data_IF_177837304710
#
_entry.id   IF_177837304710
#
_cell.length_a   1.000
_cell.length_b   1.000
_cell.length_c   1.000
_cell.angle_alpha   90.00
_cell.angle_beta   90.00
_cell.angle_gamma   90.00
#
_symmetry.space_group_name_H-M   'P 1'
#
loop_
_entity.id
_entity.type
_entity.pdbx_description
1 polymer ?
#
# COMPACT_ATOMS: atom_id res chain seq x y z
N UNK A 1 -3.61 17.60 11.54
CA UNK A 1 -2.31 17.02 13.00
C UNK A 1 -2.19 19.22 13.04
N UNK A 2 -1.70 19.28 14.21
CA UNK A 2 -0.81 20.46 14.71
C UNK A 2 0.24 19.79 15.26
N UNK A 3 1.02 20.87 15.33
CA UNK A 3 2.60 21.00 15.62
C UNK A 3 2.79 20.86 17.17
N UNK A 4 3.12 20.07 17.73
CA UNK A 4 3.49 20.30 19.52
C UNK A 4 4.50 21.63 19.55
N UNK A 5 3.79 21.72 20.61
CA UNK A 5 4.67 23.01 21.02
C UNK A 5 4.56 23.39 22.99
N UNK A 6 3.63 22.14 22.99
CA UNK A 6 3.96 21.66 24.70
C UNK A 6 3.85 20.07 24.47
N UNK A 7 4.41 19.85 25.81
CA UNK A 7 4.94 18.36 25.62
C UNK A 7 3.84 17.34 25.78
N UNK A 8 2.83 17.49 26.14
CA UNK A 8 1.62 17.08 26.08
C UNK A 8 0.50 16.74 24.54
N UNK A 9 1.05 17.58 23.86
CA UNK A 9 0.59 17.92 22.46
C UNK A 9 1.06 17.22 21.62
N UNK A 10 2.83 16.26 21.88
CA UNK A 10 3.60 15.00 21.17
C UNK A 10 2.50 14.00 20.65
N UNK A 11 1.39 13.41 21.61
CA UNK A 11 0.78 12.42 21.14
C UNK A 11 -0.09 12.72 19.69
N UNK A 12 -0.44 13.30 19.94
CA UNK A 12 -1.46 13.69 18.55
C UNK A 12 -0.52 14.74 17.24
N UNK A 13 0.48 14.96 17.57
CA UNK A 13 1.30 15.51 16.66
C UNK A 13 2.19 14.26 16.11
N UNK A 14 2.57 13.41 16.69
CA UNK A 14 3.31 11.96 16.01
C UNK A 14 2.25 11.19 15.66
N UNK A 15 0.89 11.40 15.02
CA UNK A 15 0.19 10.04 14.76
C UNK A 15 0.90 9.79 13.36
N UNK A 16 0.94 8.14 13.37
CA UNK A 16 1.41 7.74 12.26
C UNK A 16 0.53 6.61 11.18
N UNK A 17 -0.58 6.35 11.43
CA UNK A 17 -1.29 5.54 11.02
C UNK A 17 -2.06 6.02 9.98
N UNK A 18 -1.85 7.07 9.83
CA UNK A 18 -2.96 7.95 8.25
C UNK A 18 -1.50 8.28 7.64
N UNK A 19 -1.97 7.59 6.07
CA UNK A 19 -0.77 8.93 5.23
C UNK A 19 -1.22 10.12 5.18
N UNK A 20 -0.50 11.10 4.47
CA UNK A 20 -0.42 12.27 4.47
C UNK A 20 -0.55 12.51 3.16
N UNK A 21 -1.30 13.81 2.57
CA UNK A 21 -1.53 14.41 1.27
C UNK A 21 0.06 14.55 1.34
N UNK A 22 0.57 15.53 -0.19
CA UNK A 22 1.33 16.21 -0.21
C UNK A 22 1.18 17.63 -0.13
N UNK A 23 0.08 17.87 -0.31
CA UNK A 23 -0.28 19.46 0.25
C UNK A 23 -0.28 19.44 1.50
N UNK A 24 -0.10 18.50 2.74
CA UNK A 24 -0.38 18.62 4.23
C UNK A 24 1.17 19.10 4.61
N UNK A 25 0.97 20.42 5.60
CA UNK A 25 1.79 20.77 6.31
C UNK A 25 3.22 20.14 7.05
N UNK A 26 2.95 19.05 7.33
CA UNK A 26 3.31 17.95 8.08
C UNK A 26 4.09 16.97 6.27
N UNK A 27 3.82 17.35 5.33
CA UNK A 27 4.11 16.77 4.31
C UNK A 27 6.08 17.03 4.08
N UNK A 28 6.81 15.89 4.35
CA UNK A 28 8.55 15.84 3.80
C UNK A 28 8.84 15.18 2.71
N UNK A 29 9.17 15.25 2.12
CA UNK A 29 9.82 15.15 0.68
C UNK A 29 11.11 13.86 0.95
N UNK A 30 10.74 12.91 0.72
CA UNK A 30 11.77 12.03 0.95
C UNK A 30 12.09 11.34 -0.47
N UNK A 31 11.54 11.64 -1.71
CA UNK A 31 11.77 10.83 -2.73
C UNK A 31 13.39 10.94 -3.78
N UNK A 32 14.02 12.11 -2.91
CA UNK A 32 15.35 12.41 -3.41
C UNK A 32 16.43 10.80 -3.25
N UNK A 33 16.13 10.46 -1.57
CA UNK A 33 16.56 9.21 -0.75
C UNK A 33 16.46 7.82 -0.74
N UNK A 34 15.45 7.69 -1.64
CA UNK A 34 15.51 6.20 -2.11
C UNK A 34 16.04 5.52 -2.90
N UNK A 35 17.17 5.09 -2.90
CA UNK A 35 17.98 4.08 -3.96
C UNK A 35 16.83 3.24 -4.61
N UNK A 36 16.98 3.46 -6.48
CA UNK A 36 15.71 2.33 -7.09
C UNK A 36 14.65 3.01 -7.08
N UNK A 37 14.05 3.88 -6.31
CA UNK A 37 12.47 4.23 -6.45
C UNK A 37 13.17 6.08 -7.01
N UNK A 38 12.50 6.22 -7.91
CA UNK A 38 11.93 7.61 -8.50
C UNK A 38 10.46 7.67 -9.20
N UNK A 39 9.85 9.01 -9.44
CA UNK A 39 9.04 9.21 -9.95
C UNK A 39 8.96 8.95 -11.20
N UNK A 40 10.31 9.59 -11.91
CA UNK A 40 11.27 9.38 -13.40
C UNK A 40 10.79 7.86 -14.18
N UNK A 41 11.07 6.89 -12.87
CA UNK A 41 11.13 5.27 -13.13
C UNK A 41 9.08 4.96 -14.00
N UNK A 42 8.77 5.56 -13.07
CA UNK A 42 7.23 5.22 -12.92
C UNK A 42 6.82 6.27 -14.53
N UNK A 43 7.03 7.17 -14.66
CA UNK A 43 6.88 7.83 -15.82
C UNK A 43 7.16 7.57 -17.33
N UNK A 44 8.14 6.77 -16.96
CA UNK A 44 8.79 6.27 -18.09
C UNK A 44 8.24 5.25 -17.95
N UNK A 45 7.84 4.16 -17.24
CA UNK A 45 7.14 2.77 -17.63
C UNK A 45 5.65 2.79 -17.79
N UNK A 46 4.99 3.90 -17.67
CA UNK A 46 3.46 4.72 -18.21
C UNK A 46 3.77 5.34 -19.36
N UNK A 47 5.02 5.75 -19.99
CA UNK A 47 5.53 6.29 -21.14
C UNK A 47 5.15 7.72 -21.44
N UNK A 48 4.88 8.24 -20.09
CA UNK A 48 5.12 9.47 -20.17
C UNK A 48 6.39 10.51 -19.83
N UNK A 49 6.74 11.33 -20.96
CA UNK A 49 7.87 11.95 -21.07
C UNK A 49 8.38 13.26 -20.24
N UNK A 50 9.43 13.77 -20.30
CA UNK A 50 9.86 14.76 -19.60
C UNK A 50 8.75 16.13 -19.36
N UNK A 51 8.26 16.15 -20.61
CA UNK A 51 7.63 17.25 -20.61
C UNK A 51 5.67 17.16 -20.60
N UNK A 52 6.06 15.93 -20.04
CA UNK A 52 4.82 15.26 -19.31
C UNK A 52 3.91 15.13 -20.42
N UNK A 53 4.43 14.67 -21.82
CA UNK A 53 3.10 14.34 -22.73
C UNK A 53 3.07 12.72 -22.44
N UNK A 54 2.08 12.30 -23.39
CA UNK A 54 0.87 11.00 -23.06
C UNK A 54 1.96 10.31 -24.33
N UNK A 55 2.37 9.18 -24.38
CA UNK A 55 3.02 8.56 -25.57
C UNK A 55 2.09 7.41 -25.55
N UNK A 56 1.25 6.72 -26.49
CA UNK A 56 1.13 5.41 -26.61
C UNK A 56 1.67 4.30 -26.18
N UNK A 57 0.68 3.86 -25.34
CA UNK A 57 1.79 2.36 -24.99
C UNK A 57 1.07 0.97 -25.68
N UNK A 58 1.68 0.38 -26.27
CA UNK A 58 1.75 -1.36 -27.03
C UNK A 58 0.66 -1.98 -26.58
N UNK A 59 0.89 -2.01 -25.11
CA UNK A 59 0.06 -2.58 -24.02
C UNK A 59 -0.11 -2.61 -22.96
N UNK A 60 -1.10 -2.49 -22.42
CA UNK A 60 -1.29 -2.47 -21.10
C UNK A 60 -0.12 -2.79 -19.97
N UNK A 61 0.38 -1.66 -18.68
CA UNK A 61 1.57 -2.06 -17.86
C UNK A 61 1.21 -2.44 -16.26
N UNK A 62 1.90 -3.05 -15.44
CA UNK A 62 1.90 -3.38 -14.34
C UNK A 62 2.99 -3.57 -13.44
N UNK A 63 2.70 -2.63 -12.64
CA UNK A 63 4.26 -2.27 -11.39
C UNK A 63 3.37 -3.07 -10.03
N UNK A 64 4.42 -3.53 -9.74
CA UNK A 64 4.85 -4.18 -8.51
C UNK A 64 5.56 -3.71 -7.52
N UNK A 65 4.82 -2.36 -6.51
CA UNK A 65 5.51 -1.68 -5.84
C UNK A 65 6.10 -2.11 -3.90
N UNK A 66 7.13 -2.75 -3.74
CA UNK A 66 7.39 -3.95 -2.54
C UNK A 66 8.38 -3.15 -1.45
N UNK A 67 8.42 -3.36 -0.58
CA UNK A 67 9.30 -2.55 0.61
C UNK A 67 8.52 -2.50 1.82
N UNK A 68 9.21 -2.51 3.37
CA UNK A 68 9.05 -3.04 4.26
C UNK A 68 7.66 -1.68 4.61
N UNK A 69 6.22 -2.75 5.65
CA UNK A 69 5.15 -1.33 6.24
C UNK A 69 5.80 -0.49 6.71
N UNK A 70 5.44 0.83 6.74
CA UNK A 70 5.62 2.47 7.37
C UNK A 70 6.61 3.09 6.74
N UNK A 71 7.07 2.65 5.25
CA UNK A 71 8.50 3.51 4.13
C UNK A 71 7.49 4.28 3.99
N UNK A 72 6.35 4.62 3.74
CA UNK A 72 5.93 6.22 3.16
C UNK A 72 5.26 5.53 2.09
N UNK A 73 5.71 4.56 1.49
CA UNK A 73 4.76 3.79 -0.09
C UNK A 73 3.03 4.53 -0.18
N UNK A 74 2.57 4.49 0.94
CA UNK A 74 0.70 5.14 0.46
C UNK A 74 1.20 6.70 0.22
N UNK A 75 1.46 7.62 1.15
CA UNK A 75 1.66 8.80 0.55
C UNK A 75 3.17 9.18 -0.63
N UNK A 76 3.55 8.50 -0.90
CA UNK A 76 4.14 8.43 -2.44
C UNK A 76 3.19 8.05 -3.35
N UNK A 77 2.48 7.56 -3.04
CA UNK A 77 1.52 6.89 -4.25
C UNK A 77 0.38 7.35 -4.58
N UNK A 78 -0.17 8.49 -3.38
CA UNK A 78 -0.72 9.03 -3.28
C UNK A 78 -0.32 10.85 -4.20
N UNK A 79 0.92 11.45 -3.78
CA UNK A 79 1.84 11.98 -4.81
C UNK A 79 1.97 11.83 -5.66
N UNK A 80 2.01 10.54 -6.22
CA UNK A 80 2.40 10.11 -7.32
C UNK A 80 0.87 10.06 -8.18
N UNK A 81 -0.11 9.63 -8.01
CA UNK A 81 -1.44 9.69 -8.32
C UNK A 81 -1.70 11.52 -8.87
N UNK A 82 -1.54 12.35 -7.72
CA UNK A 82 -1.61 13.76 -7.87
C UNK A 82 -0.91 14.11 -8.94
N UNK A 83 0.34 13.95 -9.00
CA UNK A 83 1.09 14.07 -10.51
C UNK A 83 0.52 13.91 -11.42
N UNK A 84 0.47 12.39 -11.56
CA UNK A 84 -0.40 11.68 -12.88
C UNK A 84 -1.93 12.52 -13.28
N UNK A 85 -2.60 12.96 -12.60
CA UNK A 85 -3.71 13.15 -12.63
C UNK A 85 -3.53 14.77 -13.27
N UNK A 86 -2.25 15.33 -12.98
CA UNK A 86 -2.22 17.16 -13.71
C UNK A 86 -1.86 16.52 -15.22
N UNK A 87 -1.22 15.77 -15.60
CA UNK A 87 -0.55 15.32 -16.78
C UNK A 87 -2.15 15.13 -18.03
N UNK A 88 -3.05 14.69 -17.29
CA UNK A 88 -4.21 14.13 -18.47
C UNK A 88 -3.49 13.41 -19.19
N UNK A 89 -2.44 12.40 -18.74
CA UNK A 89 -2.21 11.04 -19.47
C UNK A 89 -3.45 10.06 -18.66
N UNK A 90 -3.64 9.87 -17.60
CA UNK A 90 -4.47 9.51 -16.73
C UNK A 90 -5.26 9.72 -15.95
N UNK A 91 -6.46 8.78 -15.92
CA UNK A 91 -7.22 9.52 -14.60
C UNK A 91 -7.09 7.95 -13.79
N UNK A 92 -6.36 8.52 -12.61
CA UNK A 92 -5.69 7.16 -11.58
C UNK A 92 -6.92 7.07 -10.68
N UNK A 93 -6.95 6.22 -10.53
CA UNK A 93 -8.34 5.17 -9.79
C UNK A 93 -7.31 4.96 -8.68
N UNK A 94 -7.38 5.27 -7.44
CA UNK A 94 -6.68 4.76 -5.87
C UNK A 94 -7.51 3.60 -5.62
N UNK A 95 -7.20 2.74 -5.15
CA UNK A 95 -7.43 1.51 -3.96
C UNK A 95 -7.44 0.85 -3.01
N UNK A 96 -7.68 1.66 -1.74
CA UNK A 96 -6.64 1.44 -0.78
C UNK A 96 -7.67 0.54 0.39
N UNK A 97 -7.23 -0.92 -0.09
CA UNK A 97 -7.81 -2.19 0.75
C UNK A 97 -7.70 -2.23 2.03
N UNK A 98 -7.03 -1.25 2.83
CA UNK A 98 -7.14 -0.81 4.51
C UNK A 98 -7.79 -0.06 4.69
N UNK A 99 -8.76 0.37 3.91
CA UNK A 99 -9.24 1.47 4.58
C UNK A 99 -10.91 1.35 3.84
N UNK A 100 -11.53 0.32 3.00
CA UNK A 100 -12.44 0.02 2.85
C UNK A 100 -14.09 -0.75 3.80
N UNK A 101 -14.15 -1.16 3.37
CA UNK A 101 -15.51 -1.92 4.43
C UNK A 101 -15.19 -3.59 4.00
N UNK A 102 -14.18 -3.94 3.73
CA UNK A 102 -13.54 -5.62 3.43
C UNK A 102 -13.58 -5.83 4.84
N UNK A 103 -13.80 -7.38 4.64
CA UNK A 103 -13.76 -8.37 5.86
C UNK A 103 -11.78 -8.61 5.61
N UNK A 104 -11.23 -7.66 6.22
CA UNK A 104 -9.79 -7.74 5.81
C UNK A 104 -9.22 -8.99 6.09
N UNK A 105 -9.65 -9.74 6.79
CA UNK A 105 -9.09 -11.23 7.51
C UNK A 105 -9.93 -12.02 6.62
N UNK A 106 -10.49 -11.94 6.08
CA UNK A 106 -11.45 -12.77 4.73
C UNK A 106 -11.25 -12.39 3.57
N UNK A 107 -10.23 -12.11 2.57
CA UNK A 107 -10.18 -11.49 1.42
C UNK A 107 -9.93 -12.45 0.28
N UNK A 108 -10.33 -12.36 -0.64
CA UNK A 108 -9.75 -12.89 -1.88
C UNK A 108 -10.25 -12.07 -3.45
N UNK A 109 -9.24 -12.60 -4.40
CA UNK A 109 -9.22 -12.11 -5.35
C UNK A 109 -10.52 -11.03 -5.69
N UNK A 110 -11.45 -11.95 -6.26
CA UNK A 110 -12.92 -11.36 -6.28
C UNK A 110 -13.02 -10.15 -5.79
N UNK A 111 -12.82 -9.84 -4.32
CA UNK A 111 -13.30 -9.14 -3.34
C UNK A 111 -12.40 -7.35 -3.80
N UNK A 112 -10.92 -8.07 -4.50
CA UNK A 112 -10.28 -6.69 -5.00
C UNK A 112 -10.70 -6.06 -6.25
N UNK A 113 -11.15 -6.93 -7.16
CA UNK A 113 -11.93 -6.49 -8.29
C UNK A 113 -12.94 -6.06 -8.67
N UNK A 114 -13.97 -6.69 -7.62
CA UNK A 114 -15.00 -5.33 -6.99
C UNK A 114 -15.12 -3.98 -6.44
N UNK A 115 -13.98 -4.44 -5.75
CA UNK A 115 -13.54 -2.55 -4.95
C UNK A 115 -12.91 -2.09 -5.91
N UNK A 116 -11.62 -2.54 -7.10
CA UNK A 116 -11.39 -1.89 -8.20
C UNK A 116 -12.59 -1.63 -9.17
N UNK A 117 -13.47 -2.07 -9.55
CA UNK A 117 -14.80 -1.40 -10.16
C UNK A 117 -15.41 -0.38 -9.07
N UNK A 118 -15.82 -0.43 -7.90
CA UNK A 118 -16.66 0.28 -7.31
C UNK A 118 -15.63 1.70 -7.39
N UNK A 119 -14.38 1.58 -7.12
CA UNK A 119 -13.68 2.82 -7.29
C UNK A 119 -13.49 3.35 -8.22
N UNK A 120 -13.46 3.06 -9.58
CA UNK A 120 -13.74 3.50 -11.14
C UNK A 120 -14.83 4.41 -10.96
N UNK A 121 -15.87 3.75 -10.49
CA UNK A 121 -17.14 4.66 -10.66
C UNK A 121 -17.35 6.06 -9.36
N UNK A 122 -16.83 5.37 -8.31
CA UNK A 122 -16.76 6.75 -7.52
C UNK A 122 -15.48 7.48 -8.10
N UNK A 123 -14.62 7.63 -8.39
CA UNK A 123 -13.77 8.30 -9.29
C UNK A 123 -14.08 9.06 -10.25
N UNK A 124 -14.90 8.55 -11.39
CA UNK A 124 -15.62 9.04 -12.45
C UNK A 124 -16.92 9.91 -11.70
N UNK A 125 -17.84 9.58 -10.71
CA UNK A 125 -18.41 10.68 -9.95
C UNK A 125 -18.02 12.01 -9.57
N UNK A 126 -16.62 11.31 -8.71
CA UNK A 126 -16.24 12.71 -7.82
C UNK A 126 -15.92 13.95 -8.83
N UNK A 127 -15.06 13.05 -10.47
CA UNK A 127 -14.71 13.91 -11.22
C UNK A 127 -15.85 14.22 -12.51
N UNK A 128 -17.27 14.28 -11.98
CA UNK A 128 -18.26 15.08 -12.68
C UNK A 128 -18.66 14.32 -13.71
N UNK A 129 -18.06 12.92 -14.06
CA UNK A 129 -17.57 12.43 -15.63
C UNK A 129 -18.80 11.35 -15.85
N UNK A 130 -19.69 12.01 -16.41
CA UNK A 130 -20.71 11.15 -16.69
C UNK A 130 -20.59 10.39 -18.17
N UNK A 131 -20.81 9.03 -17.72
CA UNK A 131 -20.20 7.89 -19.15
C UNK A 131 -22.32 7.79 -19.77
N UNK A 132 -21.74 7.91 -20.96
CA UNK A 132 -23.18 7.41 -21.63
C UNK A 132 -23.84 6.42 -21.65
N UNK A 133 -25.09 5.66 -21.15
CA UNK A 133 -25.10 4.61 -21.21
C UNK A 133 -25.28 3.21 -22.10
N UNK A 134 -24.94 3.94 -23.40
CA UNK A 134 -24.64 2.83 -24.58
C UNK A 134 -22.92 2.37 -23.95
N UNK A 135 -22.53 3.40 -23.47
CA UNK A 135 -20.56 2.55 -23.63
C UNK A 135 -21.11 1.54 -22.00
N UNK A 136 -22.10 1.55 -21.18
CA UNK A 136 -21.78 1.10 -20.33
C UNK A 136 -22.65 -0.61 -19.58
N UNK A 137 -24.16 -0.31 -20.72
CA UNK A 137 -25.16 -1.20 -20.56
C UNK A 137 -24.66 -2.48 -20.77
N UNK A 138 -23.87 -2.98 -21.96
CA UNK A 138 -23.36 -4.49 -21.53
C UNK A 138 -22.90 -5.34 -20.24
N UNK A 139 -21.96 -4.38 -20.07
CA UNK A 139 -21.15 -4.64 -18.73
C UNK A 139 -21.93 -4.75 -17.71
N UNK A 140 -23.01 -3.89 -16.96
CA UNK A 140 -24.34 -3.83 -16.22
C UNK A 140 -24.67 -4.81 -16.69
N UNK A 141 -25.53 -5.19 -17.78
CA UNK A 141 -26.67 -6.00 -17.87
C UNK A 141 -25.48 -7.43 -17.40
N UNK A 142 -24.76 -7.83 -17.74
CA UNK A 142 -23.87 -8.69 -17.35
C UNK A 142 -23.78 -8.96 -16.17
N UNK A 143 -23.31 -7.76 -15.21
CA UNK A 143 -23.24 -7.46 -13.97
C UNK A 143 -24.33 -7.70 -12.78
N UNK A 144 -25.50 -7.44 -13.58
CA UNK A 144 -27.01 -7.05 -12.88
C UNK A 144 -27.43 -8.87 -13.00
N UNK A 145 -27.39 -9.87 -13.94
CA UNK A 145 -27.48 -10.86 -14.66
C UNK A 145 -27.16 -11.80 -13.47
N UNK A 146 -25.29 -11.64 -13.15
CA UNK A 146 -25.01 -12.41 -11.91
C UNK A 146 -25.07 -12.21 -10.37
N UNK A 147 -26.22 -10.74 -10.16
CA UNK A 147 -26.08 -10.41 -8.86
C UNK A 147 -27.40 -11.04 -8.64
N UNK A 148 -28.48 -11.16 -9.54
CA UNK A 148 -29.64 -11.66 -9.53
C UNK A 148 -29.63 -13.38 -9.23
N UNK A 149 -28.63 -14.16 -10.33
CA UNK A 149 -28.68 -15.72 -10.14
C UNK A 149 -28.02 -15.70 -8.52
N UNK A 150 -26.85 -14.86 -7.59
CA UNK A 150 -26.35 -14.99 -6.60
C UNK A 150 -27.64 -14.60 -5.67
N UNK A 151 -28.84 -14.48 -5.65
CA UNK A 151 -29.65 -14.11 -5.04
C UNK A 151 -30.25 -14.72 -4.85
N UNK A 152 -30.75 -15.61 -6.04
CA UNK A 152 -31.60 -16.74 -6.15
C UNK A 152 -30.90 -17.89 -5.53
N UNK A 153 -29.62 -17.98 -5.24
CA UNK A 153 -28.68 -19.09 -4.86
C UNK A 153 -28.52 -18.95 -3.50
N UNK A 154 -28.99 -18.10 -3.06
CA UNK A 154 -28.77 -17.68 -1.50
C UNK A 154 -30.18 -17.59 -0.66
N UNK A 155 -31.18 -17.77 -1.43
CA UNK A 155 -32.37 -17.76 -0.73
C UNK A 155 -33.10 -16.11 -0.51
N UNK A 156 -31.84 -15.15 -0.83
CA UNK A 156 -31.74 -14.02 -0.05
C UNK A 156 -33.00 -12.92 -1.46
N UNK A 157 -34.61 -13.67 -1.22
CA UNK A 157 -35.53 -12.29 -1.32
C UNK A 157 -35.54 -11.13 -0.85
N UNK A 158 -34.73 -10.55 -0.45
CA UNK A 158 -34.63 -9.43 -0.27
C UNK A 158 -34.37 -8.80 -1.89
N UNK A 159 -35.41 -8.46 -2.64
CA UNK A 159 -35.72 -7.67 -3.24
C UNK A 159 -33.98 -6.87 -3.26
N UNK A 160 -33.04 -6.83 -4.13
CA UNK A 160 -33.07 -5.88 -5.00
C UNK A 160 -34.06 -5.25 -6.37
N UNK A 161 -34.83 -4.36 -5.52
CA UNK A 161 -35.42 -3.69 -6.58
C UNK A 161 -35.08 -2.94 -7.10
N UNK A 162 -34.02 -3.44 -8.05
CA UNK A 162 -33.33 -2.95 -9.46
C UNK A 162 -34.32 -2.23 -10.02
N UNK A 163 -34.60 -1.20 -9.55
CA UNK A 163 -35.92 0.00 -10.44
C UNK A 163 -34.99 -0.22 -11.63
N UNK A 164 -35.88 -0.79 -12.44
CA UNK A 164 -35.62 -1.16 -13.85
C UNK A 164 -36.43 0.38 -14.36
N UNK A 165 -36.15 1.55 -14.02
CA UNK A 165 -36.53 2.31 -14.08
C UNK A 165 -35.74 3.32 -15.53
N UNK A 166 -36.14 3.92 -16.36
CA UNK A 166 -36.47 4.44 -17.44
C UNK A 166 -35.20 5.83 -17.15
N UNK A 167 -33.98 5.29 -16.92
CA UNK A 167 -32.63 6.40 -16.84
C UNK A 167 -31.73 6.28 -16.30
N UNK A 168 -31.32 4.42 -16.54
CA UNK A 168 -30.57 3.96 -15.62
C UNK A 168 -28.68 4.44 -16.53
N UNK A 169 -28.01 5.17 -15.16
CA UNK A 169 -26.93 5.89 -15.80
C UNK A 169 -25.70 5.35 -14.83
N UNK A 170 -24.29 5.77 -14.87
CA UNK A 170 -23.99 5.02 -14.37
C UNK A 170 -23.36 5.06 -12.64
N UNK A 171 -23.85 6.40 -12.56
CA UNK A 171 -24.06 6.06 -10.80
C UNK A 171 -24.98 5.28 -10.34
N UNK A 172 -25.96 4.66 -11.20
CA UNK A 172 -27.24 3.30 -10.97
C UNK A 172 -26.54 2.23 -10.33
N UNK A 173 -25.49 2.18 -11.57
CA UNK A 173 -24.39 1.17 -11.68
C UNK A 173 -23.98 1.03 -10.05
N UNK A 174 -23.41 2.19 -9.58
CA UNK A 174 -22.57 2.16 -8.41
C UNK A 174 -23.47 1.59 -7.05
N UNK A 175 -24.68 1.83 -6.96
CA UNK A 175 -25.50 1.40 -6.10
C UNK A 175 -25.73 -0.54 -6.35
N UNK A 176 -25.55 -1.02 -7.22
CA UNK A 176 -25.57 -2.03 -7.44
C UNK A 176 -23.93 -2.95 -6.83
N UNK A 177 -23.26 -2.41 -7.56
CA UNK A 177 -21.34 -2.80 -6.84
C UNK A 177 -21.01 -2.55 -5.61
N UNK A 178 -21.62 -1.47 -4.60
CA UNK A 178 -21.47 -0.79 -3.41
C UNK A 178 -22.18 -2.12 -2.70
N UNK A 179 -23.53 -2.44 -3.01
CA UNK A 179 -24.62 -3.31 -2.15
C UNK A 179 -23.98 -4.80 -2.64
N UNK A 180 -23.05 -5.32 -3.75
CA UNK A 180 -22.32 -6.41 -3.59
C UNK A 180 -21.51 -6.76 -2.82
N UNK A 181 -20.40 -5.51 -2.82
CA UNK A 181 -19.25 -5.58 -2.26
C UNK A 181 -19.91 -5.47 -0.52
N UNK A 182 -21.13 -4.56 0.17
CA UNK A 182 -21.14 -5.09 1.57
C UNK A 182 -22.00 -6.50 1.87
N UNK A 183 -22.09 -7.14 0.60
CA UNK A 183 -22.49 -8.58 1.07
C UNK A 183 -21.42 -9.43 1.07
N UNK A 184 -19.92 -8.95 0.72
CA UNK A 184 -19.08 -9.84 0.85
C UNK A 184 -18.56 -9.54 2.55
N UNK A 185 -19.09 -9.03 3.04
CA UNK A 185 -18.61 -8.65 4.33
C UNK A 185 -19.92 -9.55 4.99
N UNK A 186 -20.84 -9.95 4.54
CA UNK A 186 -21.87 -10.55 5.25
C UNK A 186 -21.56 -12.13 5.61
N UNK A 187 -22.92 -12.93 5.36
CA UNK A 187 -23.24 -14.40 5.49
C UNK A 187 -21.98 -15.10 4.77
N UNK A 188 -20.89 -15.92 5.56
CA UNK A 188 -20.31 -17.05 4.75
C UNK A 188 -20.59 -17.71 3.34
N UNK A 189 -21.94 -17.81 3.30
CA UNK A 189 -22.65 -18.64 2.79
C UNK A 189 -22.96 -17.41 1.11
N UNK A 190 -23.25 -16.13 1.32
CA UNK A 190 -23.16 -15.51 0.09
C UNK A 190 -22.02 -15.37 -0.30
N UNK A 191 -21.28 -14.67 0.73
CA UNK A 191 -19.68 -14.55 0.34
C UNK A 191 -19.27 -15.27 -0.43
N UNK A 192 -19.40 -16.63 -0.62
CA UNK A 192 -18.69 -17.68 -1.21
C UNK A 192 -19.62 -17.86 -2.64
N UNK A 193 -20.77 -18.04 -2.22
CA UNK A 193 -21.56 -18.10 -3.78
C UNK A 193 -20.82 -16.62 -4.90
N UNK A 194 -20.98 -15.51 -4.39
CA UNK A 194 -20.34 -14.41 -5.03
C UNK A 194 -18.61 -14.58 -5.68
N UNK A 195 -18.37 -14.95 -5.04
CA UNK A 195 -16.91 -15.53 -5.21
C UNK A 195 -16.54 -16.78 -6.33
N UNK A 196 -17.21 -17.69 -5.89
CA UNK A 196 -17.58 -18.73 -6.78
C UNK A 196 -17.99 -18.50 -8.18
N UNK A 197 -18.92 -17.66 -8.01
CA UNK A 197 -19.91 -17.19 -9.25
C UNK A 197 -18.66 -16.65 -10.46
N UNK A 198 -18.80 -15.25 -9.77
CA UNK A 198 -16.86 -14.71 -10.73
C UNK A 198 -16.12 -15.36 -10.92
N UNK A 199 -15.22 -16.36 -9.73
CA UNK A 199 -14.25 -17.09 -10.36
C UNK A 199 -14.88 -17.87 -11.72
N UNK A 200 -15.61 -18.45 -11.17
CA UNK A 200 -16.35 -19.41 -12.29
C UNK A 200 -16.64 -19.15 -13.89
N UNK A 201 -16.84 -17.62 -13.77
CA UNK A 201 -17.28 -16.90 -15.06
C UNK A 201 -15.99 -16.16 -15.60
N UNK A 202 -14.92 -16.05 -14.88
CA UNK A 202 -14.02 -14.83 -14.63
C UNK A 202 -13.61 -14.73 -16.19
N UNK A 203 -13.62 -15.28 -17.12
CA UNK A 203 -13.24 -15.18 -18.70
C UNK A 203 -14.15 -14.50 -19.31
N UNK A 204 -15.18 -14.70 -19.05
CA UNK A 204 -16.38 -13.78 -19.17
C UNK A 204 -16.93 -12.09 -18.78
N UNK A 205 -16.29 -12.91 -17.46
CA UNK A 205 -16.06 -11.38 -16.83
C UNK A 205 -14.88 -10.04 -17.24
N UNK A 206 -13.69 -10.90 -17.92
CA UNK A 206 -12.61 -9.76 -18.22
C UNK A 206 -13.14 -9.69 -19.34
N UNK A 207 -13.78 -10.73 -20.31
CA UNK A 207 -13.98 -10.17 -21.61
C UNK A 207 -14.81 -8.72 -21.38
N UNK A 208 -15.77 -8.32 -20.59
CA UNK A 208 -17.02 -7.68 -20.27
C UNK A 208 -16.25 -6.36 -19.69
N UNK A 209 -15.40 -6.88 -18.70
CA UNK A 209 -14.75 -5.18 -18.26
C UNK A 209 -13.72 -4.79 -18.94
N UNK A 210 -13.02 -5.62 -19.77
CA UNK A 210 -12.19 -4.94 -20.65
C UNK A 210 -13.00 -4.48 -21.80
N UNK A 211 -14.13 -4.48 -22.68
CA UNK A 211 -14.76 -3.46 -23.21
C UNK A 211 -14.95 -2.46 -22.47
N UNK A 212 -15.74 -2.58 -21.50
CA UNK A 212 -16.11 -1.57 -20.31
C UNK A 212 -14.99 -0.58 -20.35
N UNK A 213 -14.17 -0.89 -19.72
CA UNK A 213 -12.79 0.10 -19.48
C UNK A 213 -12.09 0.43 -21.03
N UNK A 214 -12.51 -0.06 -22.35
CA UNK A 214 -12.23 0.55 -23.61
C UNK A 214 -13.17 1.78 -23.70
N UNK A 215 -14.46 1.37 -23.78
CA UNK A 215 -15.59 2.71 -24.01
C UNK A 215 -15.22 3.75 -23.37
N UNK A 216 -15.08 3.73 -21.58
CA UNK A 216 -14.16 4.25 -21.14
C UNK A 216 -13.55 5.45 -21.45
N UNK A 217 -12.45 4.49 -22.02
CA UNK A 217 -11.48 5.23 -22.38
C UNK A 217 -11.32 6.19 -23.47
N UNK A 218 -11.86 5.62 -24.41
CA UNK A 218 -12.65 6.53 -25.69
C UNK A 218 -13.58 7.37 -25.39
N UNK A 219 -14.30 7.41 -24.84
CA UNK A 219 -15.57 8.61 -24.13
C UNK A 219 -14.59 9.78 -23.48
N UNK A 220 -13.37 9.17 -22.60
CA UNK A 220 -12.67 10.14 -22.11
C UNK A 220 -11.80 10.84 -22.94
N UNK A 221 -11.19 10.48 -24.12
CA UNK A 221 -10.37 10.52 -24.85
C UNK A 221 -11.36 11.62 -25.97
N UNK A 222 -12.17 11.02 -26.19
CA UNK A 222 -13.20 12.10 -27.20
C UNK A 222 -13.74 13.41 -26.84
N UNK A 223 -13.59 13.73 -24.92
CA UNK A 223 -14.28 15.36 -24.16
C UNK A 223 -12.54 15.53 -24.29
N UNK A 224 -11.45 14.93 -24.43
CA UNK A 224 -10.12 15.69 -24.09
C UNK A 224 -9.80 15.44 -22.78
N UNK A 225 -10.37 14.76 -22.44
CA UNK A 225 -10.27 15.08 -20.33
C UNK A 225 -8.68 14.15 -19.92
N UNK A 226 -8.95 12.88 -20.62
CA UNK A 226 -7.74 12.42 -20.14
C UNK A 226 -7.41 10.99 -21.44
N UNK A 227 -6.39 10.16 -21.45
CA UNK A 227 -5.30 9.19 -22.87
C UNK A 227 -5.96 8.08 -22.01
N UNK A 228 -6.06 7.99 -20.94
CA UNK A 228 -6.03 6.37 -20.66
C UNK A 228 -6.12 5.90 -19.09
N UNK A 229 -6.79 4.86 -18.61
CA UNK A 229 -6.57 4.81 -17.36
C UNK A 229 -5.76 4.52 -16.55
N UNK A 230 -5.27 4.69 -15.06
CA UNK A 230 -4.35 3.40 -14.15
C UNK A 230 -4.87 3.25 -13.06
N UNK A 231 -4.83 2.34 -12.53
CA UNK A 231 -5.12 2.18 -11.11
C UNK A 231 -4.00 1.78 -10.19
N UNK A 232 -4.49 2.11 -8.87
CA UNK A 232 -3.37 1.94 -7.87
C UNK A 232 -3.57 1.69 -6.54
N UNK A 233 -3.61 0.22 -6.94
CA UNK A 233 -3.76 -0.86 -5.58
C UNK A 233 -3.21 -1.11 -4.42
N UNK A 234 -3.27 -0.38 -3.08
CA UNK A 234 -2.63 0.04 -2.27
C UNK A 234 -3.11 -1.13 -0.92
N UNK A 235 -1.97 -1.36 -0.05
CA UNK A 235 -2.58 -1.88 1.16
C UNK A 235 -2.77 -3.33 1.48
N UNK A 236 -2.04 -3.88 0.18
CA UNK A 236 -1.74 -5.15 0.37
C UNK A 236 -1.25 -6.51 1.47
N UNK A 237 -0.23 -5.48 2.32
CA UNK A 237 0.34 -5.84 3.15
C UNK A 237 -0.33 -5.64 4.76
N UNK A 238 -1.64 -5.19 4.69
CA UNK A 238 -2.25 -5.15 5.74
C UNK A 238 -3.83 -6.09 6.14
N UNK A 239 -3.60 -6.60 4.70
CA UNK A 239 -4.89 -7.79 4.74
C UNK A 239 -4.73 -9.63 4.58
N UNK A 240 -5.48 -10.17 5.21
CA UNK A 240 -5.26 -11.39 5.03
C UNK A 240 -4.50 -12.28 6.04
N UNK A 241 -3.70 -13.30 5.84
CA UNK A 241 -2.54 -13.97 5.51
C UNK A 241 -1.47 -13.61 4.80
N UNK A 242 -0.15 -14.74 5.02
CA UNK A 242 0.71 -14.35 3.62
C UNK A 242 0.37 -15.19 2.60
N UNK A 243 -0.73 -16.49 2.90
CA UNK A 243 -1.19 -17.61 2.07
C UNK A 243 -1.97 -16.71 1.67
N UNK A 244 -3.38 -16.27 2.06
CA UNK A 244 -4.40 -15.18 1.19
C UNK A 244 -3.55 -13.75 0.00
N UNK A 245 -2.48 -13.31 0.97
CA UNK A 245 -1.94 -12.63 0.17
C UNK A 245 -1.35 -13.17 -1.52
N UNK A 246 -0.02 -14.37 -1.30
CA UNK A 246 0.04 -15.46 -2.29
C UNK A 246 -0.80 -15.58 -2.96
N UNK A 247 -2.06 -16.24 -2.63
CA UNK A 247 -2.88 -16.81 -3.48
C UNK A 247 -3.64 -15.43 -4.03
N UNK A 248 -3.86 -14.00 -3.53
CA UNK A 248 -4.57 -13.01 -4.27
C UNK A 248 -3.36 -12.47 -5.49
N UNK A 249 -1.89 -12.53 -5.23
CA UNK A 249 -0.71 -11.82 -5.81
C UNK A 249 -0.17 -12.37 -6.64
N UNK A 250 0.21 -13.83 -6.32
CA UNK A 250 1.25 -14.48 -7.27
C UNK A 250 0.31 -15.72 -7.93
N UNK A 251 -0.73 -16.33 -7.31
CA UNK A 251 -1.20 -17.69 -7.74
C UNK A 251 -2.88 -17.01 -8.72
N UNK A 252 -3.29 -15.96 -8.50
CA UNK A 252 -4.15 -15.28 -9.40
C UNK A 252 -3.58 -14.31 -10.34
N UNK A 253 -1.94 -14.52 -10.17
CA UNK A 253 -1.56 -13.29 -11.50
C UNK A 253 -2.10 -13.06 -12.71
N UNK A 254 -2.64 -14.69 -13.07
CA UNK A 254 -3.32 -14.32 -14.76
C UNK A 254 -4.02 -13.62 -15.15
N UNK A 255 -5.23 -13.47 -13.70
CA UNK A 255 -6.26 -12.78 -13.88
C UNK A 255 -6.53 -11.59 -14.12
N UNK A 256 -5.29 -11.13 -13.31
CA UNK A 256 -4.62 -9.46 -13.42
C UNK A 256 -4.28 -9.15 -14.75
N UNK A 257 -3.56 -10.13 -15.21
CA UNK A 257 -2.98 -10.13 -16.88
C UNK A 257 -4.06 -10.06 -17.56
N UNK A 258 -5.49 -10.85 -17.20
CA UNK A 258 -6.30 -10.85 -18.28
C UNK A 258 -7.05 -8.96 -18.33
N UNK A 259 -7.25 -9.21 -16.94
CA UNK A 259 -7.75 -7.03 -17.13
C UNK A 259 -6.79 -6.37 -17.81
N UNK A 260 -7.06 -5.69 -18.93
CA UNK A 260 -6.24 -4.86 -20.09
C UNK A 260 -6.61 -3.35 -19.52
N UNK A 261 -5.58 -2.97 -18.65
CA UNK A 261 -5.67 -1.76 -18.02
C UNK A 261 -4.23 -1.64 -17.30
N UNK A 262 -3.64 -0.27 -17.07
CA UNK A 262 -2.54 -0.31 -16.18
C UNK A 262 -2.89 0.06 -14.81
N UNK A 263 -1.71 -0.71 -14.01
CA UNK A 263 -1.98 -0.95 -12.62
C UNK A 263 -0.59 -0.87 -12.24
N UNK A 264 -0.81 0.15 -10.84
CA UNK A 264 0.40 -0.26 -9.76
C UNK A 264 -0.32 -0.86 -8.40
N UNK A 265 0.73 -1.99 -8.29
CA UNK A 265 -0.13 -2.76 -7.11
C UNK A 265 0.89 -2.95 -6.17
N UNK A 266 0.93 -2.49 -4.82
CA UNK A 266 1.54 -2.56 -3.58
C UNK A 266 1.78 -4.13 -3.34
N UNK A 267 3.03 -4.14 -3.01
CA UNK A 267 3.31 -5.77 -2.77
C UNK A 267 4.14 -6.01 -1.64
N UNK A 268 3.83 -6.78 -0.83
CA UNK A 268 3.80 -7.32 0.38
C UNK A 268 5.94 -7.56 0.21
N UNK A 269 6.39 -7.20 1.56
CA UNK A 269 8.02 -7.68 0.96
C UNK A 269 7.93 -9.28 1.13
N UNK A 270 7.71 -9.77 1.66
CA UNK A 270 8.12 -11.55 1.57
C UNK A 270 7.15 -11.93 0.57
N UNK A 271 6.70 -11.63 -0.58
CA UNK A 271 6.31 -11.81 -1.71
C UNK A 271 7.65 -11.38 -2.83
N UNK A 272 8.20 -10.58 -2.62
CA UNK A 272 8.73 -10.17 -3.65
C UNK A 272 9.63 -10.80 -4.61
N UNK A 273 10.17 -12.06 -3.93
CA UNK A 273 11.16 -12.91 -4.12
C UNK A 273 10.24 -13.69 -5.59
N UNK A 274 8.83 -14.19 -5.19
CA UNK A 274 8.46 -14.56 -5.58
C UNK A 274 7.45 -14.17 -7.21
N UNK A 275 7.61 -12.66 -6.84
CA UNK A 275 6.92 -11.82 -7.64
C UNK A 275 8.14 -11.79 -9.01
N UNK A 276 9.84 -11.65 -9.16
CA UNK A 276 10.05 -11.76 -9.32
C UNK A 276 9.98 -12.90 -11.31
N UNK A 277 9.18 -13.87 -10.80
CA UNK A 277 8.50 -14.95 -11.56
C UNK A 277 7.46 -14.48 -12.62
N UNK A 278 7.18 -13.21 -11.95
CA UNK A 278 5.50 -12.57 -12.60
C UNK A 278 6.33 -11.54 -13.74
N UNK A 279 7.71 -11.42 -13.58
CA UNK A 279 8.50 -10.05 -14.21
C UNK A 279 8.07 -10.23 -16.48
N UNK A 280 7.93 -11.50 -16.54
CA UNK A 280 7.00 -11.04 -17.91
C UNK A 280 5.88 -10.61 -18.31
N UNK A 281 5.14 -10.52 -17.12
CA UNK A 281 4.29 -9.60 -17.17
C UNK A 281 3.91 -8.31 -16.01
N UNK A 282 4.66 -8.26 -15.32
CA UNK A 282 4.49 -7.16 -14.31
C UNK A 282 5.87 -7.05 -14.19
N UNK A 283 6.64 -5.50 -14.05
CA UNK A 283 7.64 -4.71 -13.40
C UNK A 283 7.62 -4.94 -11.85
N UNK A 284 8.56 -5.71 -11.39
CA UNK A 284 8.39 -5.46 -9.84
C UNK A 284 9.84 -3.69 -9.62
N UNK A 285 9.33 -3.28 -8.84
CA UNK A 285 10.31 -2.31 -8.37
C UNK A 285 10.13 -2.32 -6.68
N UNK A 286 11.45 -1.92 -6.02
CA UNK A 286 11.45 -2.03 -4.78
C UNK A 286 11.49 -0.48 -3.99
N UNK A 287 10.72 -0.36 -2.93
CA UNK A 287 10.65 0.69 -2.27
C UNK A 287 11.24 0.80 -0.55
N UNK A 288 12.60 0.99 -0.97
CA UNK A 288 14.01 0.75 0.27
C UNK A 288 13.30 1.70 0.99
N UNK A 289 13.47 1.56 2.89
CA UNK A 289 14.38 2.80 3.90
C UNK A 289 14.79 3.18 2.92
N UNK A 290 14.75 4.77 3.58
CA UNK A 290 16.42 5.34 3.13
C UNK A 290 17.33 5.19 3.93
N UNK A 291 18.43 5.08 3.61
CA UNK A 291 19.71 5.22 3.67
C UNK A 291 20.36 6.27 4.46
N UNK A 292 20.62 6.49 5.81
CA UNK A 292 20.49 7.78 6.65
C UNK A 292 22.55 8.11 6.71
N UNK A 293 22.51 8.47 5.00
CA UNK A 293 23.62 9.55 5.07
C UNK A 293 23.14 10.84 6.32
N UNK A 294 24.43 11.82 6.30
CA UNK A 294 24.14 13.18 6.95
C UNK A 294 23.39 13.92 6.22
N UNK A 295 22.62 14.13 4.58
CA UNK A 295 21.56 14.65 3.91
C UNK A 295 20.37 13.96 4.81
N UNK A 296 20.35 12.90 4.45
CA UNK A 296 19.30 11.82 5.28
C UNK A 296 18.67 12.63 6.16
N UNK A 297 20.00 12.61 7.37
CA UNK A 297 19.47 12.94 8.78
C UNK A 297 19.11 13.86 8.90
N UNK A 298 19.32 15.18 8.09
CA UNK A 298 19.02 16.65 8.14
C UNK A 298 17.42 16.38 7.64
N UNK A 299 16.92 15.97 7.26
CA UNK A 299 15.68 15.70 5.87
C UNK A 299 14.87 14.81 7.44
N UNK A 300 15.15 14.27 8.13
CA UNK A 300 14.79 13.62 9.27
C UNK A 300 14.73 14.37 10.16
N UNK A 301 15.90 15.29 10.42
CA UNK A 301 15.97 16.48 11.34
C UNK A 301 14.10 17.13 11.06
N UNK A 302 14.05 17.62 10.12
CA UNK A 302 13.28 18.43 9.71
C UNK A 302 11.76 18.15 9.64
N UNK A 303 11.62 16.33 9.27
CA UNK A 303 10.48 15.94 9.38
C UNK A 303 10.26 15.76 10.67
N UNK A 304 10.75 15.57 11.68
CA UNK A 304 10.92 15.43 13.08
C UNK A 304 10.63 17.14 13.44
N UNK A 305 10.61 18.07 13.38
CA UNK A 305 10.73 19.66 13.42
C UNK A 305 9.48 19.96 13.09
N UNK A 306 9.15 19.57 11.81
CA UNK A 306 7.60 19.90 11.77
C UNK A 306 6.83 19.36 12.51
N UNK A 307 7.19 18.52 13.75
CA UNK A 307 5.75 17.71 14.74
C UNK A 307 6.02 18.28 15.74
N UNK A 308 7.21 18.16 16.23
CA UNK A 308 7.31 18.57 17.83
C UNK A 308 8.42 19.80 17.38
N UNK A 309 8.17 20.69 18.46
CA UNK A 309 9.47 21.80 18.50
C UNK A 309 10.58 21.29 18.95
N UNK A 310 12.01 21.72 18.90
CA UNK A 310 12.88 21.57 19.38
C UNK A 310 13.14 21.61 20.72
N UNK A 311 12.51 22.26 21.38
CA UNK A 311 12.60 22.98 22.54
C UNK A 311 11.40 21.48 23.70
N UNK A 312 11.18 20.67 22.73
CA UNK A 312 10.58 20.01 23.83
C UNK A 312 11.63 18.75 23.75
N UNK A 313 12.89 18.92 23.39
CA UNK A 313 14.03 18.06 23.04
C UNK A 313 15.32 17.96 23.77
N UNK A 314 15.60 17.54 24.66
CA UNK A 314 17.08 18.31 26.09
C UNK A 314 18.17 18.65 25.02
N UNK A 315 18.38 18.08 23.84
CA UNK A 315 19.41 18.83 23.04
C UNK A 315 19.41 18.09 21.49
N UNK A 316 20.11 18.39 20.45
CA UNK A 316 19.91 17.71 18.99
C UNK A 316 20.62 16.07 18.97
N UNK A 317 21.31 15.47 20.04
CA UNK A 317 21.72 14.13 19.79
C UNK A 317 20.29 13.14 20.34
N UNK A 318 19.63 13.65 21.20
CA UNK A 318 18.28 13.31 21.23
C UNK A 318 17.97 12.57 20.03
N UNK A 319 17.78 14.13 19.26
CA UNK A 319 16.56 13.69 17.91
C UNK A 319 17.56 12.65 16.80
N UNK A 320 18.72 12.76 16.82
CA UNK A 320 19.59 11.67 16.34
C UNK A 320 19.50 10.05 16.23
N UNK A 321 19.36 10.26 18.02
CA UNK A 321 19.17 8.70 18.13
C UNK A 321 17.86 8.13 17.77
N UNK A 322 17.06 9.31 18.09
CA UNK A 322 15.72 8.52 17.54
C UNK A 322 15.44 8.34 16.05
N UNK A 323 16.91 8.99 15.18
CA UNK A 323 16.66 8.89 13.68
C UNK A 323 17.61 7.17 13.41
N UNK A 324 18.13 7.29 13.52
CA UNK A 324 18.85 6.23 14.40
C UNK A 324 18.21 4.91 14.44
N UNK A 325 17.57 4.67 15.56
CA UNK A 325 16.03 3.90 15.74
C UNK A 325 15.03 3.26 14.84
N UNK A 326 14.78 5.23 14.14
CA UNK A 326 13.71 4.95 13.35
C UNK A 326 14.00 3.81 11.93
N UNK A 327 15.79 3.53 11.76
CA UNK A 327 16.13 3.45 10.70
C UNK A 327 15.76 3.36 9.24
N UNK A 328 15.86 4.30 8.87
CA UNK A 328 15.07 5.54 7.48
C UNK A 328 13.43 5.09 7.28
N UNK A 329 12.53 4.68 8.58
CA UNK A 329 11.51 4.65 8.24
C UNK A 329 11.04 5.84 9.17
N UNK A 330 10.07 6.47 8.11
CA UNK A 330 9.36 7.95 8.82
C UNK A 330 8.29 7.32 9.48
N UNK A 331 7.34 6.03 9.86
CA UNK A 331 6.68 5.63 10.82
C UNK A 331 7.59 4.84 12.06
N UNK A 332 8.72 4.33 12.01
CA UNK A 332 9.51 3.83 13.26
C UNK A 332 10.19 4.99 13.76
N UNK A 333 10.57 5.82 13.10
CA UNK A 333 10.91 7.64 13.81
C UNK A 333 9.81 7.81 14.46
N UNK A 334 8.84 7.81 14.01
CA UNK A 334 7.06 8.68 14.82
C UNK A 334 6.95 7.87 15.72
N UNK A 335 7.24 6.50 15.67
CA UNK A 335 6.72 5.28 17.37
C UNK A 335 7.87 5.54 18.11
N UNK A 336 9.20 5.81 17.49
CA UNK A 336 10.44 6.16 18.63
C UNK A 336 10.03 7.45 19.48
N UNK A 337 9.34 8.41 18.80
CA UNK A 337 9.55 9.29 19.62
C UNK A 337 8.08 9.27 20.36
N UNK A 338 7.05 9.05 19.92
CA UNK A 338 5.68 8.03 20.80
C UNK A 338 5.92 7.54 22.00
N UNK A 339 6.71 6.36 21.78
CA UNK A 339 7.30 5.42 23.24
C UNK A 339 8.03 6.57 23.59
N UNK A 340 9.00 7.33 23.67
CA UNK A 340 9.79 8.30 24.51
C UNK A 340 9.06 9.27 24.70
N UNK A 341 7.98 9.58 24.52
CA UNK A 341 6.65 10.55 25.51
C UNK A 341 6.31 9.88 26.68
N UNK A 342 5.62 8.63 26.21
CA UNK A 342 5.90 7.67 27.34
C UNK A 342 6.44 7.20 28.30
N UNK A 343 7.52 7.18 27.85
CA UNK A 343 8.74 7.18 29.34
C UNK A 343 9.25 8.11 29.79
N UNK A 344 9.03 8.94 29.17
CA UNK A 344 9.90 10.61 29.90
C UNK A 344 9.53 10.37 31.58
N UNK A 345 10.53 11.12 31.86
CA UNK A 345 10.18 11.42 33.63
C UNK A 345 9.68 12.96 33.38
N UNK A 346 10.03 13.71 32.88
CA UNK A 346 10.09 14.98 32.76
C UNK A 346 9.12 15.70 31.43
N UNK A 347 8.81 17.00 31.86
CA UNK A 347 7.85 17.65 30.29
C UNK A 347 9.08 17.83 29.26
N UNK A 348 9.76 16.70 28.77
CA UNK A 348 11.25 16.63 27.88
C UNK A 348 11.67 15.67 27.37
N UNK A 349 11.94 15.55 26.34
CA UNK A 349 12.55 14.09 25.83
C UNK A 349 14.32 14.29 25.89
N UNK A 350 14.39 13.44 26.42
CA UNK A 350 16.26 13.40 27.07
C UNK A 350 16.55 11.79 26.47
N UNK A 351 17.98 11.55 26.43
CA UNK A 351 19.19 10.15 26.65
C UNK A 351 17.96 8.93 26.82
N UNK A 352 17.51 9.48 28.40
CA UNK A 352 16.98 8.05 29.31
C UNK A 352 15.37 7.67 28.79
N UNK A 353 14.58 8.45 28.66
CA UNK A 353 13.29 8.41 28.00
C UNK A 353 13.51 7.54 26.55
N UNK A 354 14.54 8.00 25.57
CA UNK A 354 14.37 7.50 24.27
C UNK A 354 15.12 6.10 24.25
N UNK A 355 16.39 5.39 25.48
CA UNK A 355 17.01 4.07 25.70
C UNK A 355 15.34 3.19 26.17
N UNK A 356 14.64 3.90 27.74
CA UNK A 356 13.62 3.08 27.73
C UNK A 356 12.40 3.00 26.59
N UNK A 357 12.70 3.37 25.81
CA UNK A 357 11.69 3.63 24.62
C UNK A 357 11.74 2.01 23.51
N UNK A 358 12.85 2.06 23.35
CA UNK A 358 14.04 1.13 22.65
C UNK A 358 14.15 -0.14 23.31
N UNK A 359 13.95 -0.16 25.05
CA UNK A 359 14.15 -1.52 25.61
C UNK A 359 12.41 -1.96 25.62
N UNK A 360 11.38 -0.79 25.25
CA UNK A 360 10.10 -1.51 25.55
C UNK A 360 9.58 -1.95 23.68
N UNK A 361 10.06 -1.52 22.64
CA UNK A 361 10.08 -1.43 21.28
C UNK A 361 10.90 -3.07 21.13
N UNK A 362 12.24 -3.24 21.66
CA UNK A 362 13.00 -4.16 20.65
C UNK A 362 12.66 -5.36 21.92
N UNK A 363 12.31 -5.43 22.69
CA UNK A 363 11.37 -6.38 23.46
C UNK A 363 10.22 -7.11 22.92
N UNK A 364 9.45 -6.02 22.62
CA UNK A 364 8.24 -6.48 21.57
C UNK A 364 8.78 -7.63 20.41
N UNK A 365 10.02 -7.57 20.09
CA UNK A 365 10.70 -8.48 19.05
C UNK A 365 11.42 -9.49 19.66
N UNK A 366 12.32 -9.25 20.10
CA UNK A 366 13.01 -10.61 21.08
C UNK A 366 12.70 -11.46 21.54
N UNK A 367 11.35 -11.12 22.49
CA UNK A 367 10.79 -12.70 22.87
C UNK A 367 9.50 -12.80 21.97
N UNK A 368 9.97 -12.81 20.65
CA UNK A 368 9.20 -13.64 19.52
C UNK A 368 9.66 -14.21 18.86
N UNK A 369 11.60 -14.49 19.13
CA UNK A 369 12.36 -14.81 17.81
C UNK A 369 12.23 -16.20 18.11
N UNK A 370 12.86 -17.05 17.07
CA UNK A 370 12.76 -18.20 17.01
C UNK A 370 14.35 -18.87 16.82
N UNK A 371 14.57 -20.10 17.34
CA UNK A 371 15.54 -20.60 17.29
C UNK A 371 16.21 -20.52 16.36
N UNK A 372 15.38 -20.81 15.41
CA UNK A 372 15.83 -21.33 13.64
C UNK A 372 16.12 -19.30 13.26
N UNK A 373 15.29 -18.59 13.16
CA UNK A 373 15.73 -17.23 13.28
C UNK A 373 17.12 -16.63 13.51
N UNK A 374 17.50 -16.69 15.08
CA UNK A 374 18.79 -16.79 15.51
C UNK A 374 20.04 -17.13 14.35
N UNK A 375 20.21 -17.70 14.33
CA UNK A 375 21.64 -18.54 13.08
C UNK A 375 21.62 -17.82 11.92
N UNK A 376 20.08 -17.13 11.05
CA UNK A 376 20.30 -16.08 10.08
C UNK A 376 20.59 -14.92 10.54
N UNK A 377 20.29 -14.21 11.27
CA UNK A 377 20.35 -12.91 12.28
C UNK A 377 21.87 -13.25 12.06
N UNK A 378 22.87 -14.24 13.02
CA UNK A 378 24.05 -14.13 12.97
C UNK A 378 24.98 -13.80 11.80
N UNK A 379 24.46 -14.80 11.08
CA UNK A 379 24.77 -14.67 9.56
C UNK A 379 24.81 -13.07 8.93
N UNK A 380 23.37 -12.80 9.29
CA UNK A 380 23.33 -11.51 8.12
C UNK A 380 24.10 -9.99 9.08
N UNK A 381 24.21 -10.01 10.54
CA UNK A 381 24.95 -9.32 11.34
C UNK A 381 26.29 -9.85 10.97
N UNK A 382 26.95 -10.88 10.75
CA UNK A 382 28.54 -10.50 10.32
C UNK A 382 28.57 -10.67 8.40
N UNK A 383 27.57 -9.31 8.18
CA UNK A 383 27.85 -8.99 6.72
C UNK A 383 27.63 -9.86 5.66
N UNK A 384 27.80 -11.64 5.98
CA UNK A 384 27.51 -12.83 4.93
C UNK A 384 26.53 -12.17 4.61
N UNK A 385 26.48 -12.46 2.46
CA UNK A 385 25.43 -12.55 1.93
C UNK A 385 24.74 -14.05 2.00
N UNK A 386 23.02 -13.30 1.86
CA UNK A 386 22.27 -14.43 2.46
C UNK A 386 21.35 -14.35 1.40
N UNK A 387 20.83 -15.58 0.86
CA UNK A 387 19.80 -16.21 -0.41
C UNK A 387 18.68 -15.84 0.64
N UNK A 388 17.45 -15.63 -0.49
CA UNK A 388 16.19 -15.28 -0.29
C UNK A 388 15.32 -16.84 0.27
N UNK A 389 14.30 -16.89 1.33
CA UNK A 389 13.95 -18.13 2.22
C UNK A 389 12.67 -17.48 2.81
N UNK A 390 11.89 -18.18 3.31
CA UNK A 390 10.71 -17.93 3.94
C UNK A 390 11.60 -17.33 5.49
N UNK A 391 12.26 -18.28 5.96
CA UNK A 391 12.71 -17.43 6.84
C UNK A 391 13.17 -15.89 7.11
N UNK A 392 14.09 -15.88 6.28
CA UNK A 392 14.70 -14.27 5.70
C UNK A 392 13.37 -13.51 5.09
N UNK A 393 12.37 -13.74 4.58
CA UNK A 393 10.62 -13.39 4.86
C UNK A 393 9.99 -12.91 5.99
N UNK A 394 10.21 -13.94 6.68
CA UNK A 394 9.37 -13.51 7.94
C UNK A 394 10.66 -12.55 8.76
N UNK A 395 11.58 -12.70 8.96
CA UNK A 395 12.43 -11.35 9.35
C UNK A 395 12.23 -10.18 8.63
N UNK A 396 11.87 -10.05 8.06
CA UNK A 396 11.84 -9.01 7.63
C UNK A 396 10.21 -8.06 7.53
N UNK A 397 9.58 -9.54 7.67
CA UNK A 397 7.93 -8.79 8.44
C UNK A 397 8.39 -8.38 9.58
N UNK A 398 8.73 -8.82 10.10
CA UNK A 398 8.71 -8.90 12.06
C UNK A 398 9.72 -7.52 11.85
N UNK A 399 10.32 -7.30 10.58
CA UNK A 399 11.60 -5.95 10.81
C UNK A 399 13.24 -5.98 11.51
N UNK A 400 13.43 -7.54 12.25
CA UNK A 400 14.26 -7.33 12.25
C UNK A 400 15.20 -7.33 11.43
N UNK A 401 15.18 -7.77 10.29
CA UNK A 401 15.97 -7.83 9.47
C UNK A 401 15.12 -6.49 8.50
N UNK A 402 15.93 -5.21 7.86
CA UNK A 402 15.64 -3.98 7.12
C UNK A 402 16.64 -3.96 5.83
N UNK A 403 15.60 -3.79 4.68
CA UNK A 403 16.07 -4.08 3.47
C UNK A 403 16.64 -2.50 2.99
N UNK A 404 17.61 -2.51 2.21
CA UNK A 404 18.05 -1.14 1.76
C UNK A 404 18.62 -1.73 0.31
N UNK A 405 18.78 -0.58 -0.60
CA UNK A 405 19.31 -0.48 -1.79
C UNK A 405 18.86 -1.46 -2.60
N UNK A 406 17.59 -1.26 -2.91
CA UNK A 406 16.60 -2.76 -3.93
C UNK A 406 16.82 -4.36 -3.06
N UNK A 407 17.32 -4.31 -2.10
CA UNK A 407 17.19 -5.93 -1.58
C UNK A 407 18.97 -6.14 -1.72
N UNK A 408 19.99 -5.60 -1.80
CA UNK A 408 21.44 -6.07 -1.79
C UNK A 408 21.94 -5.58 -0.78
N UNK A 409 21.25 -4.75 0.25
CA UNK A 409 21.99 -4.40 1.58
C UNK A 409 20.58 -4.50 2.42
N UNK A 410 21.18 -5.41 3.27
CA UNK A 410 20.19 -6.34 4.68
C UNK A 410 21.10 -6.16 5.75
N UNK A 411 20.46 -5.43 6.88
CA UNK A 411 20.91 -5.21 8.15
C UNK A 411 20.33 -5.26 9.25
N UNK A 412 20.62 -5.87 10.75
CA UNK A 412 19.40 -5.86 11.65
C UNK A 412 19.18 -4.53 11.98
N UNK A 413 18.18 -4.64 12.56
CA UNK A 413 17.30 -3.29 12.96
C UNK A 413 18.02 -2.83 13.81
N UNK A 414 18.28 -1.49 13.85
CA UNK A 414 19.56 -0.48 14.77
C UNK A 414 18.52 -0.51 16.22
N UNK A 415 17.59 -0.69 16.57
CA UNK A 415 17.04 -0.53 17.80
C UNK A 415 17.10 -2.03 18.18
N UNK A 416 17.62 -3.31 17.66
CA UNK A 416 17.35 -4.64 18.10
C UNK A 416 19.17 -4.58 18.90
N UNK A 417 19.63 -3.99 18.10
CA UNK A 417 21.54 -3.73 18.69
C UNK A 417 21.61 -3.29 19.87
N UNK A 418 20.85 -2.20 20.46
CA UNK A 418 20.77 -1.61 21.98
C UNK A 418 20.64 -2.22 22.61
N UNK A 419 19.67 -3.80 22.48
CA UNK A 419 19.07 -4.30 23.60
C UNK A 419 20.10 -5.44 23.92
N UNK A 420 19.87 -5.79 25.18
CA UNK A 420 21.00 -6.48 25.82
C UNK A 420 20.51 -8.23 26.01
N UNK A 421 19.53 -8.54 25.72
CA UNK A 421 19.10 -9.95 25.36
C UNK A 421 19.79 -10.82 24.06
N UNK A 422 19.41 -9.45 22.87
CA UNK A 422 19.75 -9.45 22.01
C UNK A 422 20.99 -9.70 21.76
N UNK A 423 21.97 -9.03 22.18
CA UNK A 423 23.52 -9.10 22.32
C UNK A 423 23.72 -10.36 22.57
N UNK A 424 23.52 -10.65 24.19
CA UNK A 424 23.98 -12.21 24.44
C UNK A 424 22.91 -13.59 23.46
N UNK A 425 21.99 -13.00 22.56
CA UNK A 425 21.91 -13.87 21.60
C UNK A 425 22.89 -14.13 20.27
N UNK A 426 23.23 -12.49 19.95
CA UNK A 426 24.21 -12.53 19.03
C UNK A 426 25.38 -13.49 19.07
N UNK A 427 25.96 -13.53 20.73
CA UNK A 427 27.30 -13.78 21.34
C UNK A 427 26.86 -15.07 21.49
N UNK A 428 26.44 -16.01 21.66
CA UNK A 428 26.02 -17.13 21.93
C UNK A 428 26.47 -18.42 21.00
N UNK A 429 27.05 -19.36 21.30
CA UNK A 429 28.11 -20.19 20.17
C UNK A 429 26.66 -21.44 19.64
#
# INVERSE_FOLDING_TARGET
MKKANDFYEIQDAVEFNSPIDDKDEFYTDFSGFRKGFSESKIYKFLNIDKEHNCNKLSQPKKVFLSGHRGTGKTTELLKLKNAIDKTKCYLTIFCDLSNEELDVNNIDFVDVIILILEKLIETLKAKEIDIPKANIESFYNWYEQRITEINKETDQSATIEIEAKAGFDIFSFLSIVTKTKGKLSGSNKTKETIRSTFINKFSDFSLKFNQFILDIKEYLNTKALYKDLLFIVDGFEKIGSLEDRRKILIENSNKFIEIKTNMIITLPIELFSEASKLNEFAKSISFPLINLDENAKDRFREFIYKRVDKSLFKDESIVDKIIEYGAGSPRETLKVILNAFYEAQEDILDMQSVKDAQEVLSESIVNYLLEDEVELIKTINSGKKTLFSDLLANLLVKKIVLEYDNGKDKRINPILLDNDDFKELLESE
#
